data_IF_131523282387
#
_entry.id   IF_131523282387
#
_cell.length_a   1.000
_cell.length_b   1.000
_cell.length_c   1.000
_cell.angle_alpha   90.00
_cell.angle_beta   90.00
_cell.angle_gamma   90.00
#
_symmetry.space_group_name_H-M   'P 1'
#
loop_
_entity.id
_entity.type
_entity.pdbx_description
1 polymer ?
#
# COMPACT_ATOMS: atom_id res chain seq x y z
N UNK A 1 -18.96 -12.98 -31.51
CA UNK A 1 -18.26 -11.34 -30.37
C UNK A 1 -16.70 -11.87 -30.89
N UNK A 2 -16.05 -10.93 -31.10
CA UNK A 2 -14.67 -11.32 -31.34
C UNK A 2 -13.91 -11.23 -30.17
N UNK A 3 -12.40 -11.55 -30.10
CA UNK A 3 -11.76 -11.10 -28.30
C UNK A 3 -11.68 -9.69 -28.27
N UNK A 4 -11.17 -8.91 -29.38
CA UNK A 4 -11.59 -7.41 -29.02
C UNK A 4 -12.82 -6.65 -27.90
N UNK A 5 -13.93 -7.80 -28.79
CA UNK A 5 -14.93 -6.68 -28.24
C UNK A 5 -15.61 -7.45 -26.90
N UNK A 6 -14.81 -8.73 -26.39
CA UNK A 6 -15.14 -9.03 -25.40
C UNK A 6 -14.12 -8.22 -24.42
N UNK A 7 -12.82 -7.88 -24.45
CA UNK A 7 -12.25 -7.19 -23.77
C UNK A 7 -12.28 -5.60 -23.59
N UNK A 8 -13.12 -5.30 -24.60
CA UNK A 8 -13.32 -3.53 -24.25
C UNK A 8 -14.75 -3.67 -23.24
N UNK A 9 -15.84 -4.78 -23.31
CA UNK A 9 -17.00 -5.03 -22.54
C UNK A 9 -16.41 -5.34 -21.27
N UNK A 10 -15.54 -6.11 -21.25
CA UNK A 10 -14.79 -6.18 -19.38
C UNK A 10 -14.43 -4.81 -19.04
N UNK A 11 -13.35 -4.28 -19.84
CA UNK A 11 -12.67 -2.80 -19.29
C UNK A 11 -14.10 -1.92 -19.00
N UNK A 12 -15.00 -1.52 -19.67
CA UNK A 12 -15.76 -0.55 -19.62
C UNK A 12 -16.99 -1.15 -18.54
N UNK A 13 -17.14 -2.78 -17.92
CA UNK A 13 -17.84 -2.92 -16.98
C UNK A 13 -17.07 -2.66 -15.15
N UNK A 14 -15.94 -3.16 -15.85
CA UNK A 14 -14.63 -2.93 -14.86
C UNK A 14 -14.54 -1.38 -13.68
N UNK A 15 -14.54 -0.72 -15.13
CA UNK A 15 -14.09 0.53 -14.60
C UNK A 15 -15.64 1.50 -14.05
N UNK A 16 -17.20 0.86 -14.88
CA UNK A 16 -18.09 1.54 -13.80
C UNK A 16 -18.19 1.03 -13.07
N UNK A 17 -18.13 -0.45 -12.47
CA UNK A 17 -18.27 -0.80 -10.40
C UNK A 17 -17.15 -0.16 -10.37
N UNK A 18 -15.96 -0.24 -10.45
CA UNK A 18 -14.65 0.68 -9.71
C UNK A 18 -15.24 1.89 -9.17
N UNK A 19 -15.60 2.84 -10.12
CA UNK A 19 -15.75 4.21 -10.30
C UNK A 19 -17.15 4.21 -8.98
N UNK A 20 -17.68 3.56 -8.95
CA UNK A 20 -19.01 3.69 -8.14
C UNK A 20 -18.73 3.49 -6.45
N UNK A 21 -17.22 3.08 -6.30
CA UNK A 21 -16.93 2.11 -5.16
C UNK A 21 -16.75 3.25 -3.92
N UNK A 22 -17.45 3.58 -3.06
CA UNK A 22 -16.82 4.55 -1.91
C UNK A 22 -15.99 3.38 -0.84
N UNK A 23 -15.05 3.78 -0.61
CA UNK A 23 -14.30 3.52 0.46
C UNK A 23 -13.63 4.86 1.35
N UNK A 24 -13.19 4.64 2.89
CA UNK A 24 -12.65 5.67 3.52
C UNK A 24 -10.99 5.87 3.18
N UNK A 25 -10.36 4.77 2.62
CA UNK A 25 -9.06 4.67 2.06
C UNK A 25 -9.10 4.28 0.30
N UNK A 26 -7.99 5.08 -0.18
CA UNK A 26 -7.70 4.20 -1.81
C UNK A 26 -8.44 3.00 -1.75
N UNK A 27 -9.24 2.89 -3.06
CA UNK A 27 -9.34 0.87 -3.51
C UNK A 27 -8.06 0.78 -4.36
N UNK A 28 -8.10 -0.23 -3.63
CA UNK A 28 -6.41 -1.10 -4.05
C UNK A 28 -6.91 -2.28 -4.92
N UNK A 29 -6.56 -2.34 -6.45
CA UNK A 29 -7.00 -3.17 -7.37
C UNK A 29 -5.53 -3.77 -7.84
N UNK A 30 -5.66 -5.29 -7.90
CA UNK A 30 -4.13 -6.12 -8.37
C UNK A 30 -4.66 -6.97 -9.33
N UNK A 31 -3.67 -6.57 -10.75
CA UNK A 31 -3.40 -7.30 -11.57
C UNK A 31 -2.69 -8.66 -12.09
N UNK A 32 -3.12 -9.76 -12.05
CA UNK A 32 -1.95 -10.79 -11.65
C UNK A 32 -2.03 -11.91 -12.98
N UNK A 33 -1.02 -12.42 -13.06
CA UNK A 33 -1.37 -13.46 -14.54
C UNK A 33 0.36 -13.46 -14.74
N UNK A 34 0.84 -14.93 -15.41
CA UNK A 34 2.10 -15.08 -15.80
C UNK A 34 2.58 -14.08 -16.94
N UNK A 35 4.31 -14.33 -17.01
CA UNK A 35 5.21 -13.40 -17.42
C UNK A 35 4.47 -13.52 -18.89
N UNK A 36 4.81 -11.90 -19.68
CA UNK A 36 3.93 -11.51 -20.81
C UNK A 36 2.82 -11.78 -20.96
N UNK A 37 1.71 -12.28 -20.47
CA UNK A 37 0.43 -12.37 -20.36
C UNK A 37 -0.31 -10.47 -20.83
N UNK A 38 0.52 -9.82 -20.66
CA UNK A 38 -0.05 -8.23 -21.03
C UNK A 38 -0.89 -7.67 -19.95
N UNK A 39 -0.43 -8.11 -18.91
CA UNK A 39 -0.84 -7.57 -17.18
C UNK A 39 -0.82 -5.94 -17.38
N UNK A 40 0.32 -5.25 -18.05
CA UNK A 40 0.66 -3.95 -18.08
C UNK A 40 -0.08 -3.15 -18.53
N UNK A 41 -0.46 -3.68 -19.86
CA UNK A 41 -1.55 -3.57 -21.12
C UNK A 41 -2.85 -3.00 -20.42
N UNK A 42 -3.36 -4.26 -19.58
CA UNK A 42 -4.34 -4.56 -19.45
C UNK A 42 -4.72 -2.84 -18.25
N UNK A 43 -3.88 -2.89 -17.54
CA UNK A 43 -3.45 -2.13 -16.17
C UNK A 43 -3.49 -0.58 -17.17
N UNK A 44 -2.87 -0.36 -18.00
CA UNK A 44 -3.05 0.60 -18.40
C UNK A 44 -4.28 1.14 -19.32
N UNK A 45 -5.07 0.15 -19.62
CA UNK A 45 -6.14 0.19 -20.29
C UNK A 45 -7.38 0.67 -19.32
N UNK A 46 -7.14 0.16 -18.08
CA UNK A 46 -8.22 0.38 -17.29
C UNK A 46 -7.90 1.63 -16.89
N UNK A 47 -6.81 2.10 -16.39
CA UNK A 47 -6.49 3.30 -15.80
C UNK A 47 -6.96 4.28 -16.43
N UNK A 48 -6.95 4.48 -18.27
CA UNK A 48 -7.53 5.08 -19.42
C UNK A 48 -9.19 5.16 -19.36
N UNK A 49 -9.38 4.00 -18.93
CA UNK A 49 -11.24 3.88 -18.73
C UNK A 49 -11.95 4.57 -17.63
N UNK A 50 -10.86 4.74 -16.40
CA UNK A 50 -11.09 5.26 -15.22
C UNK A 50 -10.93 7.13 -15.16
N UNK A 51 -9.90 7.48 -16.20
CA UNK A 51 -9.74 8.90 -16.39
C UNK A 51 -10.73 9.71 -16.08
N UNK A 52 -10.92 10.51 -15.21
CA UNK A 52 -12.25 11.83 -15.51
C UNK A 52 -13.33 11.34 -14.24
N UNK A 53 -13.35 10.29 -13.73
CA UNK A 53 -14.34 9.29 -13.22
C UNK A 53 -13.63 8.79 -11.78
N UNK A 54 -12.59 8.94 -11.51
CA UNK A 54 -11.53 8.35 -10.66
C UNK A 54 -9.84 8.51 -10.42
N UNK A 55 -9.11 9.13 -9.55
CA UNK A 55 -8.24 9.54 -9.38
C UNK A 55 -7.22 7.85 -9.43
N UNK A 56 -6.26 7.65 -10.47
CA UNK A 56 -5.95 6.56 -10.48
C UNK A 56 -3.90 6.63 -10.04
N UNK A 57 -4.17 5.55 -9.63
CA UNK A 57 -2.30 5.44 -9.03
C UNK A 57 -2.19 4.43 -9.43
N UNK A 58 -0.75 3.94 -10.26
CA UNK A 58 -0.31 3.02 -10.91
C UNK A 58 1.18 3.04 -10.42
N UNK A 59 0.98 1.59 -10.05
CA UNK A 59 2.33 0.86 -9.51
C UNK A 59 2.43 -0.52 -10.15
N UNK A 60 3.46 -0.98 -10.24
CA UNK A 60 4.19 -2.30 -10.55
C UNK A 60 4.94 -3.25 -9.85
N UNK A 61 5.03 -3.84 -9.65
CA UNK A 61 5.89 -4.87 -8.80
C UNK A 61 6.79 -4.86 -9.09
N UNK A 62 7.08 -4.71 -10.64
CA UNK A 62 8.64 -4.46 -10.84
C UNK A 62 9.59 -4.15 -10.58
N UNK A 63 8.64 -2.53 -10.35
CA UNK A 63 9.40 -1.54 -9.74
C UNK A 63 10.18 -2.13 -8.44
N UNK A 64 9.99 -3.21 -7.66
CA UNK A 64 10.43 -3.47 -6.53
C UNK A 64 10.96 -4.88 -6.68
N UNK A 65 12.15 -4.68 -7.68
CA UNK A 65 13.11 -5.97 -7.59
C UNK A 65 14.63 -5.30 -7.10
N UNK A 66 14.45 -6.87 -6.34
CA UNK A 66 16.00 -6.69 -5.47
C UNK A 66 17.12 -6.46 -6.81
N UNK A 67 18.31 -6.46 -6.00
CA UNK A 67 19.46 -5.60 -6.95
C UNK A 67 19.87 -7.21 -7.73
N UNK A 68 20.74 -7.33 -8.77
CA UNK A 68 20.80 -8.65 -9.51
C UNK A 68 21.84 -9.43 -9.01
N UNK A 69 22.42 -9.12 -8.15
CA UNK A 69 23.14 -10.29 -7.36
C UNK A 69 22.36 -10.65 -6.30
N UNK A 70 21.51 -10.14 -5.73
CA UNK A 70 20.81 -11.17 -4.61
C UNK A 70 19.63 -11.73 -5.24
N UNK A 71 19.31 -11.15 -6.59
CA UNK A 71 18.29 -12.57 -7.79
C UNK A 71 19.08 -13.38 -8.30
N UNK A 72 20.12 -13.52 -8.59
CA UNK A 72 20.90 -14.72 -9.19
C UNK A 72 21.83 -15.22 -8.08
N UNK A 73 21.56 -14.81 -6.76
CA UNK A 73 22.52 -15.94 -6.07
C UNK A 73 22.40 -16.97 -6.30
N UNK A 74 21.00 -17.44 -6.37
CA UNK A 74 21.06 -19.35 -6.61
C UNK A 74 21.21 -19.89 -7.79
N UNK A 75 22.10 -18.97 -8.39
CA UNK A 75 21.76 -19.36 -10.28
C UNK A 75 20.93 -18.46 -11.06
N UNK A 76 21.41 -18.47 -12.05
CA UNK A 76 21.03 -17.31 -13.39
C UNK A 76 19.59 -17.80 -13.95
N UNK A 77 19.28 -18.91 -13.38
CA UNK A 77 17.96 -20.13 -13.65
C UNK A 77 17.06 -20.55 -13.18
N UNK A 78 17.59 -20.18 -11.54
CA UNK A 78 16.78 -20.84 -10.17
C UNK A 78 15.33 -20.48 -10.36
N UNK A 79 14.31 -21.53 -10.51
CA UNK A 79 13.20 -20.95 -9.93
C UNK A 79 12.98 -20.71 -8.85
N UNK A 80 13.55 -21.45 -7.81
CA UNK A 80 13.65 -20.98 -6.87
C UNK A 80 14.03 -19.34 -6.20
N UNK A 81 15.18 -19.05 -6.69
CA UNK A 81 15.39 -17.62 -7.00
C UNK A 81 14.78 -16.75 -7.50
N UNK A 82 14.04 -17.25 -8.73
CA UNK A 82 12.66 -16.12 -9.39
C UNK A 82 11.79 -15.78 -8.88
N UNK A 83 11.38 -16.85 -8.21
CA UNK A 83 10.32 -16.63 -6.58
C UNK A 83 10.64 -16.00 -5.68
N UNK A 84 11.37 -16.44 -4.53
CA UNK A 84 12.19 -16.00 -3.60
C UNK A 84 13.19 -14.36 -3.36
N UNK A 85 13.35 -14.47 -4.52
CA UNK A 85 14.57 -13.05 -4.45
C UNK A 85 14.92 -12.19 -5.34
N UNK A 86 13.68 -12.49 -6.43
CA UNK A 86 13.18 -11.58 -7.37
C UNK A 86 12.94 -10.27 -6.85
N UNK A 87 12.05 -9.72 -6.42
CA UNK A 87 10.80 -9.00 -5.68
C UNK A 87 10.87 -8.98 -4.48
N UNK A 88 11.16 -7.62 -3.57
CA UNK A 88 10.81 -7.10 -2.75
C UNK A 88 9.62 -7.09 -2.52
N UNK A 89 8.75 -8.47 -1.97
CA UNK A 89 7.17 -8.61 -1.26
C UNK A 89 6.96 -7.81 -0.38
N UNK A 90 7.61 -7.37 0.91
CA UNK A 90 7.65 -7.15 1.79
C UNK A 90 7.11 -5.33 2.12
N UNK A 91 7.92 -4.61 1.02
CA UNK A 91 7.97 -3.55 0.96
C UNK A 91 6.60 -3.21 -0.20
N UNK A 92 5.88 -4.05 -0.88
CA UNK A 92 4.84 -3.86 -1.76
C UNK A 92 3.95 -4.05 -0.78
N UNK A 93 4.26 -4.97 0.30
CA UNK A 93 2.71 -4.82 1.22
C UNK A 93 2.70 -3.45 2.12
N UNK A 94 3.73 -3.13 2.51
CA UNK A 94 3.88 -2.33 3.76
C UNK A 94 3.87 -0.91 3.48
N UNK A 95 4.18 -0.45 1.46
CA UNK A 95 3.94 0.75 1.09
C UNK A 95 3.01 1.02 0.28
N UNK A 96 1.59 -0.47 -0.03
CA UNK A 96 1.04 -0.06 -1.51
C UNK A 96 -0.10 -0.86 -0.44
N UNK A 97 -0.50 -2.02 0.27
CA UNK A 97 -1.71 -2.79 0.88
C UNK A 97 -2.00 -2.32 2.62
N UNK A 98 -1.18 -1.71 3.13
CA UNK A 98 -2.26 -1.83 4.54
C UNK A 98 -2.42 -0.03 4.91
N UNK A 99 -2.98 0.36 5.74
CA UNK A 99 -3.01 1.74 6.08
C UNK A 99 -1.92 2.22 6.30
N UNK A 100 -1.14 3.37 5.80
CA UNK A 100 0.20 3.24 5.86
C UNK A 100 0.45 4.90 6.77
N UNK A 101 1.63 3.46 8.08
CA UNK A 101 2.50 4.22 8.78
C UNK A 101 3.55 5.70 7.65
N UNK A 102 3.06 4.91 6.67
CA UNK A 102 4.13 6.42 6.25
C UNK A 102 2.85 8.16 6.51
N UNK A 103 1.77 7.92 6.80
CA UNK A 103 1.31 9.46 7.23
C UNK A 103 1.49 9.51 8.18
N UNK A 104 2.03 8.63 9.29
CA UNK A 104 2.91 9.04 10.56
C UNK A 104 4.20 9.67 10.21
N UNK A 105 4.89 9.13 9.47
CA UNK A 105 6.34 9.34 9.21
C UNK A 105 6.61 10.83 8.32
N UNK A 106 5.33 10.47 7.90
CA UNK A 106 4.85 12.25 6.88
C UNK A 106 5.09 13.43 7.60
N UNK A 107 3.89 13.02 8.74
CA UNK A 107 3.96 14.05 9.75
C UNK A 107 5.43 14.34 10.64
N UNK A 108 6.03 13.26 10.92
CA UNK A 108 7.11 13.77 11.80
C UNK A 108 8.11 13.87 10.87
N UNK A 109 8.55 13.81 9.57
CA UNK A 109 9.66 14.53 8.76
C UNK A 109 9.04 15.89 8.56
N UNK A 110 7.68 16.56 9.28
CA UNK A 110 7.54 18.28 8.64
C UNK A 110 8.07 18.58 10.06
N UNK A 111 7.57 17.91 11.52
CA UNK A 111 7.69 18.68 12.70
C UNK A 111 9.10 18.04 13.88
N UNK A 112 9.41 17.06 13.17
CA UNK A 112 10.72 16.33 14.10
C UNK A 112 11.91 16.55 13.22
N UNK A 113 12.04 17.44 12.18
CA UNK A 113 13.20 17.35 11.84
C UNK A 113 14.15 18.20 12.28
N UNK A 114 13.48 19.60 12.72
CA UNK A 114 15.04 20.36 13.69
C UNK A 114 15.36 19.73 14.65
N UNK A 115 14.24 18.75 15.49
CA UNK A 115 14.84 18.44 16.85
C UNK A 115 15.15 17.33 16.87
N UNK A 116 15.39 16.37 15.61
CA UNK A 116 16.13 14.96 15.29
C UNK A 116 17.41 15.71 14.34
N UNK A 117 17.39 16.66 14.17
CA UNK A 117 18.69 17.46 13.07
C UNK A 117 18.57 17.05 11.33
N UNK A 118 17.87 15.93 10.78
CA UNK A 118 17.49 15.42 9.57
C UNK A 118 16.59 14.45 9.57
N UNK A 119 16.23 14.18 8.36
CA UNK A 119 14.93 13.62 8.19
C UNK A 119 15.53 11.95 8.08
N UNK A 120 16.51 11.72 8.00
CA UNK A 120 17.10 10.25 7.68
C UNK A 120 16.93 9.72 9.78
N UNK A 121 17.63 10.92 10.38
CA UNK A 121 17.01 10.62 11.73
C UNK A 121 15.92 10.25 12.28
N UNK A 122 14.96 11.55 11.84
CA UNK A 122 13.49 11.29 11.99
C UNK A 122 12.65 9.57 11.66
N UNK A 123 13.10 9.44 10.23
CA UNK A 123 12.61 8.20 9.46
C UNK A 123 13.32 6.84 10.69
N UNK A 124 14.51 7.30 10.76
CA UNK A 124 15.20 5.69 11.51
C UNK A 124 14.29 5.83 12.80
N UNK A 125 14.02 6.62 13.58
CA UNK A 125 13.71 6.46 15.00
C UNK A 125 12.17 6.23 14.72
N UNK A 126 11.33 6.63 13.80
CA UNK A 126 10.00 6.14 13.56
C UNK A 126 9.95 4.92 13.22
N UNK A 127 10.58 4.17 12.70
CA UNK A 127 10.59 2.82 11.96
C UNK A 127 10.93 2.23 12.86
N UNK A 128 12.39 2.28 13.49
CA UNK A 128 13.07 1.44 15.09
C UNK A 128 12.02 1.49 16.32
N UNK A 129 11.69 2.81 16.33
CA UNK A 129 11.28 2.82 18.05
C UNK A 129 10.13 3.45 17.79
N UNK A 130 9.88 4.16 17.33
CA UNK A 130 8.07 4.47 17.45
C UNK A 130 7.17 3.78 17.10
N UNK A 131 6.58 3.52 16.09
CA UNK A 131 6.14 2.82 14.99
C UNK A 131 5.90 1.30 15.71
N UNK A 132 6.92 0.45 16.15
CA UNK A 132 7.16 -0.85 16.82
C UNK A 132 6.60 -0.73 18.31
N UNK A 133 7.45 0.32 18.58
CA UNK A 133 6.70 0.82 20.07
C UNK A 133 5.55 0.87 20.36
N UNK A 134 4.47 1.36 19.53
CA UNK A 134 3.10 1.52 19.48
C UNK A 134 2.81 0.44 19.40
N UNK A 135 2.79 -0.64 18.47
CA UNK A 135 2.27 -1.79 18.05
C UNK A 135 2.39 -2.68 19.27
N UNK A 136 3.03 -2.66 19.94
CA UNK A 136 3.42 -3.47 21.61
C UNK A 136 2.49 -3.04 22.26
N UNK A 137 2.34 -1.56 22.88
CA UNK A 137 1.35 -0.98 23.46
C UNK A 137 -0.01 -1.60 23.10
N UNK A 138 -0.46 -1.56 22.09
CA UNK A 138 -1.88 -1.75 21.42
C UNK A 138 -2.30 -2.94 21.66
N UNK A 139 -1.14 -4.08 21.27
CA UNK A 139 -1.18 -5.49 22.01
C UNK A 139 -1.19 -6.16 23.11
N UNK A 140 -0.38 -5.12 24.11
CA UNK A 140 -0.51 -5.63 25.63
C UNK A 140 -1.39 -4.92 26.30
N UNK A 141 -1.53 -3.55 26.26
CA UNK A 141 -2.24 -2.68 27.00
C UNK A 141 -3.70 -2.54 26.63
N UNK A 142 -4.01 -3.21 25.47
CA UNK A 142 -5.31 -3.13 24.64
C UNK A 142 -6.17 -2.39 25.25
N UNK A 143 -6.06 -0.94 24.63
CA UNK A 143 -7.04 0.35 24.62
C UNK A 143 -7.93 0.24 24.72
N UNK A 144 -8.27 -0.16 23.35
CA UNK A 144 -9.48 -0.39 22.67
C UNK A 144 -10.30 -1.39 23.31
N UNK A 145 -10.06 -2.92 24.31
CA UNK A 145 -10.68 -3.37 25.23
C UNK A 145 -10.76 -2.36 26.36
N UNK A 146 -10.16 -1.64 26.82
CA UNK A 146 -9.99 -1.78 28.49
C UNK A 146 -10.42 -0.28 28.80
N UNK A 147 -10.33 1.17 28.17
CA UNK A 147 -10.48 2.32 28.09
C UNK A 147 -11.57 2.75 27.98
N UNK A 148 -12.60 3.27 28.97
CA UNK A 148 -14.03 3.70 28.67
C UNK A 148 -14.15 5.07 27.28
N UNK A 149 -13.07 5.59 27.09
CA UNK A 149 -13.36 6.66 26.36
C UNK A 149 -12.16 5.99 25.48
N UNK A 150 -11.56 6.04 24.52
CA UNK A 150 -10.43 6.26 23.05
C UNK A 150 -11.27 6.80 22.15
N UNK A 151 -10.44 7.50 22.05
CA UNK A 151 -10.58 8.07 20.72
C UNK A 151 -9.21 7.61 19.80
N UNK A 152 -9.26 7.80 18.05
CA UNK A 152 -8.41 7.56 17.20
C UNK A 152 -7.85 8.85 16.64
N UNK A 153 -7.35 9.76 16.69
CA UNK A 153 -6.68 10.98 16.37
C UNK A 153 -5.36 10.32 14.90
N UNK A 154 -5.37 9.02 14.53
CA UNK A 154 -5.29 8.95 12.88
C UNK A 154 -5.38 9.99 11.75
N UNK A 155 -6.50 10.72 11.96
CA UNK A 155 -7.01 12.27 11.19
C UNK A 155 -7.11 13.01 12.52
N UNK A 156 -6.52 13.82 12.62
CA UNK A 156 -6.61 14.94 13.70
C UNK A 156 -7.85 16.36 13.39
N UNK A 157 -8.03 16.18 11.81
CA UNK A 157 -9.17 16.84 11.46
C UNK A 157 -10.78 16.04 11.61
N UNK A 158 -10.69 14.62 12.00
CA UNK A 158 -11.77 13.73 11.85
C UNK A 158 -11.82 12.41 12.78
N UNK A 159 -11.67 13.43 14.02
CA UNK A 159 -11.29 12.19 15.43
C UNK A 159 -12.14 11.19 15.53
N UNK A 160 -11.99 9.96 15.82
CA UNK A 160 -12.96 9.31 15.79
C UNK A 160 -13.32 8.48 16.83
N UNK A 161 -14.09 8.27 17.67
CA UNK A 161 -14.40 7.84 18.74
C UNK A 161 -14.53 6.24 19.05
N UNK A 162 -13.38 5.51 19.04
CA UNK A 162 -13.43 4.19 19.02
C UNK A 162 -14.02 3.31 19.99
N UNK A 163 -14.38 3.76 21.40
CA UNK A 163 -15.05 3.50 22.30
C UNK A 163 -15.52 4.89 23.13
N UNK A 164 -16.82 4.90 23.20
CA UNK A 164 -17.36 6.31 23.68
C UNK A 164 -18.96 6.34 24.19
N UNK A 165 -19.27 5.87 25.44
CA UNK A 165 -20.70 5.32 25.86
C UNK A 165 -22.02 6.07 25.77
N UNK A 166 -21.63 7.57 25.14
CA UNK A 166 -22.33 8.45 25.10
C UNK A 166 -22.47 9.24 23.86
#
# INVERSE_FOLDING_TARGET
MTTPDRRAALLARLAAHLAGQHRPHPLRVAIDGPDAAGKTRLADDLARALAGRREVIRVSVDGFHRPAEQRRRRGPLSPQGYYRDSFDHETVVDRLLRPLPAESLRRALVRDRELFGSADAVRQRYQRRYLPGQALYRAEARPAQRADILLDLADPLAPVALRWPG
#
